data_IF_662121880216
#
_entry.id   IF_662121880216
#
_cell.length_a   1.000
_cell.length_b   1.000
_cell.length_c   1.000
_cell.angle_alpha   90.00
_cell.angle_beta   90.00
_cell.angle_gamma   90.00
#
_symmetry.space_group_name_H-M   'P 1'
#
loop_
_entity.id
_entity.type
_entity.pdbx_description
1 polymer ?
#
# COMPACT_ATOMS: atom_id res chain seq x y z
N UNK A 1 -53.16 -11.99 0.10
CA UNK A 1 -52.26 -11.26 0.60
C UNK A 1 -51.00 -11.92 0.78
N UNK A 2 -50.06 -11.63 0.07
CA UNK A 2 -48.50 -12.10 0.06
C UNK A 2 -47.72 -11.28 0.23
N UNK A 3 -46.74 -11.00 1.43
CA UNK A 3 -46.01 -9.78 1.62
C UNK A 3 -45.00 -10.26 0.90
N UNK A 4 -44.71 -9.54 -0.59
CA UNK A 4 -43.02 -9.79 -0.83
C UNK A 4 -41.99 -9.70 -0.40
N UNK A 5 -40.97 -10.35 0.83
CA UNK A 5 -39.87 -10.25 1.58
C UNK A 5 -38.77 -9.59 0.87
N UNK A 6 -38.41 -8.70 0.30
CA UNK A 6 -37.15 -7.63 -0.32
C UNK A 6 -36.03 -7.71 0.64
N UNK A 7 -35.87 -9.22 0.16
CA UNK A 7 -34.63 -9.43 1.29
C UNK A 7 -33.07 -8.63 0.22
N UNK A 8 -33.00 -7.25 0.67
CA UNK A 8 -31.63 -6.75 0.25
C UNK A 8 -30.30 -7.87 0.49
N UNK A 9 -29.80 -8.13 -1.05
CA UNK A 9 -28.64 -8.99 -0.92
C UNK A 9 -27.79 -8.22 0.02
N UNK A 10 -27.14 -8.52 0.54
CA UNK A 10 -25.78 -7.47 1.14
C UNK A 10 -24.66 -7.21 0.02
N UNK A 11 -24.75 -5.63 0.31
CA UNK A 11 -23.52 -5.58 -0.26
C UNK A 11 -22.29 -6.42 -0.47
N UNK A 12 -21.90 -6.97 -1.58
CA UNK A 12 -20.61 -7.60 -1.98
C UNK A 12 -19.33 -6.91 -0.86
N UNK A 13 -18.97 -7.15 -0.13
CA UNK A 13 -18.04 -6.49 0.48
C UNK A 13 -16.77 -7.07 -0.13
N UNK A 14 -16.01 -5.70 0.58
CA UNK A 14 -14.62 -6.29 -0.70
C UNK A 14 -13.96 -7.09 -0.23
N UNK A 15 -13.32 -8.14 -1.12
CA UNK A 15 -12.55 -9.27 -0.56
C UNK A 15 -11.17 -9.13 -1.06
N UNK A 16 -10.36 -9.73 -0.28
CA UNK A 16 -9.12 -9.30 -0.38
C UNK A 16 -8.20 -10.67 -0.65
N UNK A 17 -7.05 -10.87 -1.02
CA UNK A 17 -6.73 -12.26 -1.34
C UNK A 17 -6.27 -12.77 -0.03
N UNK A 18 -6.39 -13.97 0.25
CA UNK A 18 -6.39 -14.58 1.80
C UNK A 18 -4.40 -14.84 1.76
N UNK A 19 -3.64 -15.29 1.17
CA UNK A 19 -2.73 -15.52 0.97
C UNK A 19 -1.56 -15.24 2.52
N UNK A 20 -1.63 -14.69 2.92
CA UNK A 20 -1.00 -14.13 4.33
C UNK A 20 -1.72 -14.91 5.55
N UNK A 21 -2.94 -15.42 4.94
CA UNK A 21 -3.17 -16.03 5.97
C UNK A 21 -2.85 -17.60 6.87
N UNK A 22 -2.54 -18.64 5.77
CA UNK A 22 -1.61 -19.47 6.40
C UNK A 22 -0.68 -19.22 6.90
N UNK A 23 0.59 -18.02 6.87
CA UNK A 23 1.54 -17.77 7.15
C UNK A 23 1.18 -16.92 9.07
N UNK A 24 0.51 -16.77 9.14
CA UNK A 24 -0.32 -16.11 10.01
C UNK A 24 -0.38 -17.12 10.77
N UNK A 25 -1.29 -18.68 10.66
CA UNK A 25 -1.28 -19.88 11.25
C UNK A 25 0.01 -20.41 11.76
N UNK A 26 0.93 -20.45 10.67
CA UNK A 26 2.15 -21.14 10.94
C UNK A 26 3.05 -20.75 11.49
N UNK A 27 3.05 -19.10 11.55
CA UNK A 27 3.60 -18.08 12.69
C UNK A 27 3.17 -18.38 13.94
N UNK A 28 1.91 -18.84 14.42
CA UNK A 28 1.71 -19.32 15.71
C UNK A 28 2.05 -20.11 16.18
N UNK A 29 1.81 -21.20 15.52
CA UNK A 29 1.99 -22.57 15.57
C UNK A 29 3.69 -22.79 15.90
N UNK A 30 4.51 -22.29 14.83
CA UNK A 30 6.01 -22.53 15.45
C UNK A 30 6.27 -21.54 16.96
N UNK A 31 5.30 -20.89 17.50
CA UNK A 31 5.75 -20.38 18.68
C UNK A 31 4.68 -21.15 19.60
N UNK A 32 4.08 -22.40 19.31
CA UNK A 32 3.71 -23.21 20.51
C UNK A 32 2.19 -22.33 20.64
N UNK A 33 1.40 -21.25 19.86
CA UNK A 33 0.08 -20.63 20.32
C UNK A 33 -0.91 -21.33 19.43
N UNK A 34 -1.24 -22.08 20.37
CA UNK A 34 -3.12 -22.97 19.43
C UNK A 34 -3.49 -21.34 18.59
N UNK A 35 -3.44 -21.91 17.24
CA UNK A 35 -3.94 -21.32 15.78
C UNK A 35 -5.21 -21.97 15.56
N UNK A 36 -6.45 -22.87 16.44
CA UNK A 36 -7.77 -23.01 16.32
C UNK A 36 -8.64 -22.32 16.03
N UNK A 37 -8.36 -20.81 17.02
CA UNK A 37 -9.34 -19.86 16.52
C UNK A 37 -9.30 -18.90 15.66
N UNK A 38 -7.67 -18.79 14.69
CA UNK A 38 -8.38 -17.85 13.65
C UNK A 38 -8.48 -18.94 12.31
N UNK A 39 -7.98 -19.97 12.44
CA UNK A 39 -8.85 -21.03 11.53
C UNK A 39 -10.51 -21.83 11.61
N UNK A 40 -10.66 -21.36 12.93
CA UNK A 40 -11.99 -21.46 13.16
C UNK A 40 -13.04 -19.53 12.30
N UNK A 41 -12.47 -18.60 12.39
CA UNK A 41 -12.67 -17.34 11.66
C UNK A 41 -13.82 -17.35 10.48
N UNK A 42 -15.28 -17.03 10.85
CA UNK A 42 -15.74 -17.63 9.78
C UNK A 42 -15.70 -16.45 8.43
N UNK A 43 -15.27 -17.39 7.25
CA UNK A 43 -14.91 -16.84 5.84
C UNK A 43 -13.65 -16.59 5.83
N UNK A 44 -12.68 -17.77 6.82
CA UNK A 44 -11.58 -18.50 6.53
C UNK A 44 -11.63 -19.03 5.59
N UNK A 45 -10.96 -19.44 4.47
CA UNK A 45 -11.37 -20.55 3.87
C UNK A 45 -10.44 -21.03 3.89
N UNK A 46 -10.11 -22.66 4.33
CA UNK A 46 -9.55 -23.50 4.36
C UNK A 46 -9.33 -24.23 3.17
N UNK A 47 -8.63 -23.26 2.27
CA UNK A 47 -8.63 -23.43 0.62
C UNK A 47 -7.08 -23.42 0.19
N UNK A 48 -6.79 -24.70 -0.24
CA UNK A 48 -5.16 -24.69 -0.94
C UNK A 48 -5.23 -24.36 -2.51
N UNK A 49 -6.10 -23.03 -2.77
CA UNK A 49 -6.45 -22.56 -4.23
C UNK A 49 -5.01 -21.15 -3.57
N UNK A 50 -4.03 -20.88 -4.57
CA UNK A 50 -3.26 -19.76 -4.08
C UNK A 50 -4.34 -18.56 -4.78
N UNK A 51 -5.29 -18.75 -5.41
CA UNK A 51 -6.07 -17.66 -5.73
C UNK A 51 -7.17 -17.44 -4.90
N UNK A 52 -7.21 -18.04 -3.62
CA UNK A 52 -8.29 -17.94 -2.57
C UNK A 52 -8.52 -16.36 -2.30
N UNK A 53 -9.78 -15.84 -1.99
CA UNK A 53 -9.81 -14.63 -1.65
C UNK A 53 -10.79 -14.58 -0.27
N UNK A 54 -10.27 -13.99 0.85
CA UNK A 54 -11.09 -13.73 1.86
C UNK A 54 -12.12 -12.90 2.03
N UNK A 55 -13.33 -12.38 2.92
CA UNK A 55 -13.77 -11.22 3.31
C UNK A 55 -12.43 -10.14 4.11
N UNK A 56 -12.44 -8.65 3.30
CA UNK A 56 -11.96 -8.31 3.46
C UNK A 56 -11.92 -7.90 5.75
N UNK A 57 -13.04 -8.36 6.30
CA UNK A 57 -13.05 -8.17 7.69
C UNK A 57 -12.76 -9.34 8.38
N UNK A 58 -12.55 -10.51 7.53
CA UNK A 58 -12.11 -11.62 7.86
C UNK A 58 -10.57 -11.63 8.06
N UNK A 59 -9.89 -10.68 7.22
CA UNK A 59 -8.55 -10.84 7.17
C UNK A 59 -7.82 -9.63 8.23
N UNK A 60 -8.83 -8.61 8.43
CA UNK A 60 -8.75 -8.11 9.39
C UNK A 60 -8.76 -8.57 10.87
N UNK A 61 -9.89 -8.97 11.22
CA UNK A 61 -9.91 -9.90 12.14
C UNK A 61 -8.93 -11.20 12.36
N UNK A 62 -8.13 -11.73 11.72
CA UNK A 62 -6.90 -12.64 11.85
C UNK A 62 -5.79 -11.98 11.99
N UNK A 63 -5.68 -10.44 11.57
CA UNK A 63 -4.23 -10.10 11.81
C UNK A 63 -4.88 -9.53 13.48
N UNK A 64 -5.87 -9.31 13.98
CA UNK A 64 -6.05 -8.81 15.50
C UNK A 64 -6.03 -9.57 16.37
N UNK A 65 -6.40 -11.12 15.96
CA UNK A 65 -6.69 -12.11 16.54
C UNK A 65 -5.39 -12.84 16.73
N UNK A 66 -4.34 -12.74 15.11
CA UNK A 66 -2.86 -13.64 15.61
C UNK A 66 -2.33 -12.32 17.24
N UNK A 67 -2.63 -10.87 16.65
CA UNK A 67 -1.59 -10.47 17.93
C UNK A 67 -2.16 -10.47 19.51
N UNK A 68 -3.28 -10.50 19.46
CA UNK A 68 -4.15 -11.17 20.95
C UNK A 68 -3.85 -12.14 21.15
N UNK A 69 -3.51 -13.62 20.09
CA UNK A 69 -3.23 -14.86 20.74
C UNK A 69 -1.61 -15.29 20.95
N UNK A 70 -1.16 -14.15 20.34
CA UNK A 70 0.71 -14.42 20.60
C UNK A 70 0.85 -13.33 21.79
N UNK A 71 -0.10 -12.60 22.20
CA UNK A 71 0.48 -11.48 23.26
C UNK A 71 1.54 -10.66 22.74
N UNK A 72 2.08 -10.69 21.65
CA UNK A 72 3.36 -10.26 21.39
C UNK A 72 3.36 -8.89 20.01
N UNK A 73 4.00 -7.74 20.66
CA UNK A 73 4.61 -6.42 19.61
C UNK A 73 4.69 -6.63 18.81
N UNK A 74 4.10 -5.67 17.97
CA UNK A 74 5.14 -5.95 16.21
C UNK A 74 5.29 -7.28 15.39
N UNK A 75 3.59 -7.78 15.57
CA UNK A 75 3.57 -9.08 14.99
C UNK A 75 3.48 -8.96 13.27
N UNK A 76 3.24 -8.00 13.13
CA UNK A 76 3.63 -7.91 11.89
C UNK A 76 4.88 -7.73 10.97
N UNK A 77 5.66 -7.28 11.80
CA UNK A 77 7.29 -7.49 11.23
C UNK A 77 7.89 -8.67 11.47
N UNK A 78 7.34 -9.49 12.69
CA UNK A 78 7.65 -10.41 13.15
C UNK A 78 7.44 -11.96 11.98
N UNK A 79 6.29 -11.83 11.86
CA UNK A 79 5.20 -12.14 10.62
C UNK A 79 6.43 -12.33 9.34
N UNK A 80 6.55 -11.02 8.77
CA UNK A 80 7.06 -10.43 7.87
C UNK A 80 8.76 -11.20 7.73
N UNK A 81 9.75 -10.97 8.87
CA UNK A 81 10.74 -11.58 9.22
C UNK A 81 10.76 -13.16 8.77
N UNK A 82 9.52 -14.09 9.09
CA UNK A 82 9.39 -15.33 9.09
C UNK A 82 8.98 -16.02 7.58
N UNK A 83 8.73 -14.59 6.79
CA UNK A 83 8.44 -15.40 5.65
C UNK A 83 9.50 -16.20 4.52
N UNK A 84 9.03 -17.65 4.28
CA UNK A 84 10.24 -18.26 3.10
C UNK A 84 9.94 -17.32 1.83
N UNK A 85 11.27 -17.04 1.30
CA UNK A 85 11.69 -17.00 -0.10
C UNK A 85 10.21 -17.23 -1.20
N UNK A 86 9.94 -16.57 -2.32
CA UNK A 86 8.21 -16.70 -2.79
C UNK A 86 7.29 -16.70 -2.37
N UNK A 87 6.61 -16.02 -0.80
CA UNK A 87 5.54 -16.25 -0.01
C UNK A 87 4.74 -15.21 -0.59
N UNK A 88 5.36 -14.18 -1.43
CA UNK A 88 4.60 -13.36 -2.72
C UNK A 88 4.33 -14.13 -3.98
N UNK A 89 4.39 -15.04 -4.12
CA UNK A 89 3.84 -15.72 -5.24
C UNK A 89 5.00 -14.77 -6.64
N UNK A 90 4.43 -14.92 -8.02
CA UNK A 90 4.57 -14.19 -9.24
C UNK A 90 5.42 -12.38 -8.41
N UNK A 91 4.45 -12.10 -7.66
CA UNK A 91 5.07 -10.60 -7.09
C UNK A 91 6.64 -10.41 -6.59
N UNK A 92 6.56 -11.15 -6.01
CA UNK A 92 8.11 -11.28 -5.17
C UNK A 92 9.33 -11.33 -6.26
N UNK A 93 8.73 -12.48 -7.45
CA UNK A 93 9.89 -12.64 -8.66
C UNK A 93 10.10 -11.67 -9.40
N UNK A 94 9.21 -10.76 -9.45
CA UNK A 94 8.79 -9.35 -10.42
C UNK A 94 9.75 -8.75 -9.83
N UNK A 95 9.61 -8.29 -8.22
CA UNK A 95 10.87 -7.59 -7.47
C UNK A 95 12.01 -8.18 -7.62
N UNK A 96 12.45 -9.04 -7.45
CA UNK A 96 13.68 -9.82 -7.32
C UNK A 96 14.39 -9.85 -8.51
N UNK A 97 13.70 -10.22 -9.93
CA UNK A 97 13.95 -10.33 -10.92
C UNK A 97 14.40 -8.69 -12.06
N UNK A 98 14.10 -7.35 -10.95
CA UNK A 98 14.32 -6.39 -11.31
C UNK A 98 15.77 -5.69 -11.57
N UNK A 99 16.55 -4.90 -12.44
CA UNK A 99 17.90 -5.10 -12.37
C UNK A 99 17.92 -3.90 -11.28
N UNK A 100 17.01 -3.16 -10.37
CA UNK A 100 17.79 -2.69 -9.25
C UNK A 100 16.79 -1.99 -8.32
N UNK A 101 16.70 -2.35 -7.47
CA UNK A 101 15.81 -1.90 -6.16
C UNK A 101 14.97 -0.58 -6.07
N UNK A 102 14.79 0.31 -7.15
CA UNK A 102 14.54 1.49 -7.27
C UNK A 102 13.19 0.68 -8.26
N UNK A 103 13.75 0.09 -9.34
CA UNK A 103 12.49 -0.84 -10.62
C UNK A 103 12.34 -1.89 -10.07
N UNK A 104 12.36 -2.89 -8.61
CA UNK A 104 11.85 -4.18 -7.47
C UNK A 104 10.79 -3.19 -6.86
N UNK A 105 11.24 -2.16 -6.18
CA UNK A 105 10.19 -1.33 -5.37
C UNK A 105 9.01 -0.82 -6.35
N UNK A 106 9.10 -0.44 -7.49
CA UNK A 106 8.18 0.07 -8.08
C UNK A 106 7.32 -1.12 -8.32
N UNK A 107 7.88 -2.08 -8.77
CA UNK A 107 6.74 -3.57 -9.40
C UNK A 107 6.13 -3.83 -8.39
N UNK A 108 6.62 -4.24 -6.83
CA UNK A 108 5.94 -4.48 -5.56
C UNK A 108 5.17 -3.47 -5.43
N UNK A 109 5.14 -2.25 -5.71
CA UNK A 109 4.06 -1.11 -5.68
C UNK A 109 2.67 -1.76 -6.51
N UNK A 110 3.16 -1.76 -8.00
CA UNK A 110 2.01 -1.91 -8.91
C UNK A 110 1.36 -3.28 -8.87
N UNK A 111 2.22 -4.25 -8.61
CA UNK A 111 1.60 -5.56 -8.98
C UNK A 111 1.02 -6.05 -7.03
N UNK A 112 1.70 -5.30 -5.67
CA UNK A 112 1.37 -5.99 -5.00
C UNK A 112 -0.72 -5.24 -4.32
N UNK A 113 -1.23 -5.11 -5.50
CA UNK A 113 -2.63 -4.73 -5.64
C UNK A 113 -3.29 -6.37 -5.63
N UNK A 114 -2.37 -7.12 -6.68
CA UNK A 114 -3.07 -8.17 -6.81
C UNK A 114 -2.57 -8.99 -5.40
N UNK A 115 -2.12 -9.00 -4.51
CA UNK A 115 -2.14 -9.45 -3.09
C UNK A 115 -3.17 -9.12 -1.94
N UNK A 116 -3.73 -7.45 -2.64
CA UNK A 116 -4.24 -6.70 -1.71
C UNK A 116 -5.10 -5.65 -2.04
N UNK A 117 -6.18 -5.66 -2.50
CA UNK A 117 -7.29 -4.11 -2.46
C UNK A 117 -6.75 -3.12 -1.91
N UNK A 118 -6.95 -3.31 -0.53
CA UNK A 118 -7.01 -2.49 0.35
C UNK A 118 -5.51 -1.43 0.62
N UNK A 119 -4.33 -2.34 -0.25
CA UNK A 119 -2.94 -1.37 0.08
C UNK A 119 -2.56 -1.31 -1.05
N UNK A 120 -2.77 0.42 -1.56
CA UNK A 120 -1.91 1.20 -2.29
C UNK A 120 -0.53 1.10 -2.26
N UNK A 121 0.82 0.61 -2.82
CA UNK A 121 1.68 1.10 -2.62
C UNK A 121 2.58 1.44 -3.46
N UNK A 122 3.59 2.74 -3.17
CA UNK A 122 4.01 3.77 -4.11
C UNK A 122 5.42 4.07 -3.89
N UNK A 123 5.96 3.76 -5.01
CA UNK A 123 7.69 4.19 -4.84
C UNK A 123 7.86 5.64 -5.84
N UNK A 124 8.87 6.69 -4.89
CA UNK A 124 8.90 8.06 -5.30
C UNK A 124 10.11 8.18 -5.38
N UNK A 125 10.68 8.51 -5.81
CA UNK A 125 12.49 9.31 -5.98
C UNK A 125 12.58 10.43 -6.43
N UNK A 126 13.05 10.91 -5.43
CA UNK A 126 14.01 12.79 -6.28
C UNK A 126 15.55 12.30 -6.01
N UNK A 127 16.44 13.31 -5.99
CA UNK A 127 18.11 13.51 -5.97
C UNK A 127 18.30 12.63 -4.09
N UNK A 128 17.46 13.03 -3.61
CA UNK A 128 17.33 12.72 -2.05
C UNK A 128 16.92 11.32 -1.11
N UNK A 129 15.72 11.34 -1.59
CA UNK A 129 14.99 10.20 -1.21
C UNK A 129 14.15 8.95 -2.01
N UNK A 130 14.18 7.85 -1.55
CA UNK A 130 13.42 7.11 -2.38
C UNK A 130 12.07 6.54 -1.67
N UNK A 131 11.01 6.86 -1.70
CA UNK A 131 9.64 6.92 -0.66
C UNK A 131 8.98 6.02 -1.30
N UNK A 132 8.28 4.79 -0.05
CA UNK A 132 7.69 3.96 -0.15
C UNK A 132 6.48 4.06 0.39
N UNK A 133 5.06 4.16 0.20
CA UNK A 133 3.92 4.41 0.87
C UNK A 133 3.48 3.52 0.91
N UNK A 134 2.07 3.38 2.04
CA UNK A 134 1.63 2.46 1.95
C UNK A 134 0.41 2.79 2.70
N UNK A 135 -1.19 3.33 1.57
CA UNK A 135 -2.28 3.31 1.48
C UNK A 135 -3.45 2.42 2.17
N UNK A 136 -3.86 2.74 3.24
CA UNK A 136 -5.75 2.02 3.16
C UNK A 136 -6.81 2.97 2.07
N UNK A 137 -7.01 2.49 1.22
CA UNK A 137 -7.68 2.90 0.20
C UNK A 137 -9.48 2.59 0.75
N UNK A 138 -9.34 1.92 1.71
CA UNK A 138 -11.19 1.38 2.63
C UNK A 138 -11.73 2.78 3.48
N UNK A 139 -12.91 2.56 4.15
CA UNK A 139 -13.25 3.40 4.55
C UNK A 139 -12.97 2.81 6.28
N UNK A 140 -12.34 1.54 6.73
CA UNK A 140 -11.77 1.49 8.19
C UNK A 140 -10.55 1.30 7.77
N UNK A 141 -10.37 1.42 9.24
CA UNK A 141 -8.36 1.54 9.24
C UNK A 141 -8.21 0.01 9.13
N UNK A 142 -6.79 0.25 8.43
CA UNK A 142 -6.00 -1.42 8.63
C UNK A 142 -5.61 -1.63 10.19
N UNK A 143 -5.50 -2.76 10.90
CA UNK A 143 -5.02 -3.12 11.82
C UNK A 143 -3.38 -2.95 11.90
N UNK A 144 -2.87 -2.35 13.12
CA UNK A 144 -1.26 -1.81 13.25
C UNK A 144 -0.65 -3.04 12.56
N UNK A 145 -0.76 -4.37 13.19
CA UNK A 145 0.51 -5.67 12.58
C UNK A 145 0.11 -5.18 10.90
N UNK A 146 -0.97 -5.20 10.09
CA UNK A 146 -1.18 -5.59 9.13
C UNK A 146 -0.56 -4.17 8.07
N UNK A 147 -0.27 -3.49 8.63
CA UNK A 147 0.38 -1.76 8.02
C UNK A 147 2.31 -2.06 8.42
N UNK A 148 1.78 -2.79 9.67
CA UNK A 148 3.83 -2.78 10.25
C UNK A 148 4.27 -4.13 9.36
N UNK A 149 3.76 -4.82 8.62
CA UNK A 149 4.01 -6.12 7.72
C UNK A 149 4.36 -5.50 6.19
N UNK A 150 3.12 -4.62 6.20
CA UNK A 150 3.25 -4.25 4.81
C UNK A 150 4.89 -3.37 4.08
N UNK A 151 4.96 -2.45 5.31
CA UNK A 151 6.27 -1.78 5.39
C UNK A 151 7.37 -3.00 5.52
N UNK A 152 7.14 -3.90 6.97
CA UNK A 152 8.36 -4.69 6.85
C UNK A 152 8.84 -5.72 5.84
N UNK A 153 7.70 -5.95 4.74
CA UNK A 153 8.09 -7.06 3.60
C UNK A 153 8.91 -6.21 2.69
N UNK A 154 8.03 -4.98 2.28
CA UNK A 154 9.05 -4.44 1.96
C UNK A 154 10.78 -4.05 1.98
N UNK A 155 11.04 -3.65 3.23
CA UNK A 155 12.56 -3.72 4.18
C UNK A 155 13.00 -4.98 3.95
N UNK A 156 12.05 -5.94 3.94
CA UNK A 156 12.98 -8.20 3.89
C UNK A 156 13.12 -7.75 2.52
N UNK A 157 12.39 -7.33 1.53
CA UNK A 157 12.33 -7.76 -0.08
C UNK A 157 13.84 -7.34 -0.47
N UNK A 158 13.62 -5.30 0.51
CA UNK A 158 14.78 -4.65 -0.19
C UNK A 158 16.40 -5.23 0.38
N UNK A 159 16.12 -5.96 1.52
CA UNK A 159 17.35 -6.20 2.01
C UNK A 159 18.16 -7.91 1.56
N UNK A 160 16.81 -8.61 1.28
CA UNK A 160 17.06 -10.27 0.91
C UNK A 160 17.51 -9.52 -1.16
N UNK A 161 16.98 -8.88 -1.47
CA UNK A 161 17.16 -8.61 -3.05
C UNK A 161 18.22 -8.24 -3.20
N UNK A 162 19.37 -7.63 -2.64
CA UNK A 162 20.48 -6.41 -2.48
C UNK A 162 21.56 -7.44 -2.24
N UNK A 163 21.06 -8.10 -0.83
CA UNK A 163 22.24 -8.62 -0.10
C UNK A 163 23.05 -7.98 1.35
N UNK A 164 21.98 -6.61 1.23
CA UNK A 164 23.14 -5.99 1.98
C UNK A 164 22.00 -5.02 3.56
N UNK A 165 22.56 -4.73 4.40
CA UNK A 165 21.79 -4.45 5.48
C UNK A 165 21.13 -2.68 4.77
N UNK A 166 20.55 -2.48 4.49
CA UNK A 166 19.57 -1.27 4.27
C UNK A 166 19.47 -0.62 5.62
N UNK A 167 19.44 0.55 5.88
CA UNK A 167 18.79 0.87 7.37
C UNK A 167 18.15 2.19 6.29
N UNK A 168 16.59 2.37 6.66
CA UNK A 168 15.91 3.75 5.80
C UNK A 168 15.87 5.10 7.05
N UNK A 169 16.47 6.12 5.75
CA UNK A 169 16.07 6.94 6.91
C UNK A 169 14.92 7.44 7.82
N UNK A 170 14.19 7.30 7.17
CA UNK A 170 13.04 6.84 7.84
C UNK A 170 11.73 6.22 7.85
N UNK A 171 10.87 5.55 8.92
CA UNK A 171 10.06 4.97 9.30
C UNK A 171 8.73 5.69 10.04
N UNK A 172 7.48 5.29 9.23
CA UNK A 172 6.31 6.52 10.01
C UNK A 172 5.19 5.45 9.75
N UNK A 173 4.86 5.05 11.26
CA UNK A 173 3.27 4.40 11.29
C UNK A 173 1.89 5.14 11.62
N UNK A 174 0.99 5.45 11.18
CA UNK A 174 -0.51 6.01 11.07
C UNK A 174 -0.90 5.56 12.38
N UNK A 175 -0.73 4.62 12.91
CA UNK A 175 -1.21 3.90 14.24
C UNK A 175 -0.56 4.71 15.13
N UNK A 176 -1.05 4.82 16.57
CA UNK A 176 -0.13 4.89 17.58
C UNK A 176 0.84 4.33 18.31
N UNK A 177 2.04 4.82 18.84
CA UNK A 177 3.08 4.03 19.37
C UNK A 177 2.53 2.89 20.29
N UNK A 178 2.86 1.61 20.23
CA UNK A 178 2.72 0.43 20.61
C UNK A 178 3.47 0.99 22.09
N UNK A 179 3.53 0.11 23.29
CA UNK A 179 4.14 0.19 24.57
C UNK A 179 5.88 0.15 24.70
N UNK A 180 5.95 -0.80 23.81
CA UNK A 180 6.93 -1.13 23.80
C UNK A 180 7.60 -1.23 21.86
N UNK A 181 8.46 -0.37 21.57
CA UNK A 181 8.72 -0.15 19.87
C UNK A 181 10.32 -0.70 19.60
N UNK A 182 10.55 -1.83 20.55
CA UNK A 182 12.22 -1.98 20.70
C UNK A 182 12.00 -3.34 19.37
N UNK A 183 11.07 -3.77 18.77
CA UNK A 183 11.37 -4.32 18.24
C UNK A 183 11.39 -4.03 16.61
N UNK A 184 10.53 -2.35 16.89
CA UNK A 184 10.38 -1.30 15.34
C UNK A 184 11.74 -1.16 15.36
N UNK A 185 12.68 -0.33 16.44
CA UNK A 185 13.46 -0.02 16.12
C UNK A 185 14.77 -0.97 15.69
N UNK A 186 14.57 -2.54 16.40
CA UNK A 186 15.57 -3.10 15.69
C UNK A 186 15.47 -3.88 14.30
N UNK A 187 13.99 -3.80 14.22
CA UNK A 187 14.19 -4.34 12.78
C UNK A 187 14.79 -3.36 11.71
N UNK A 188 13.72 -1.59 11.57
CA UNK A 188 14.45 -0.70 11.02
C UNK A 188 15.45 -0.22 11.08
N UNK A 189 16.33 -0.51 12.30
CA UNK A 189 17.65 -0.10 12.47
C UNK A 189 17.46 1.66 12.40
N UNK A 190 16.24 2.48 12.18
CA UNK A 190 16.35 3.75 11.92
C UNK A 190 15.49 4.56 12.81
N UNK A 191 14.96 5.94 12.63
CA UNK A 191 13.83 6.58 13.73
C UNK A 191 12.68 5.81 13.10
N UNK A 192 11.69 5.49 13.86
CA UNK A 192 10.42 5.24 13.61
C UNK A 192 9.22 6.15 14.07
N UNK A 193 8.46 6.41 13.75
CA UNK A 193 7.45 7.52 13.90
C UNK A 193 6.56 7.13 14.00
N UNK A 194 5.33 7.04 15.20
CA UNK A 194 4.49 6.59 15.00
C UNK A 194 3.01 8.06 15.29
N UNK A 195 2.01 7.89 15.02
CA UNK A 195 0.98 9.19 14.85
C UNK A 195 1.40 9.71 13.54
N UNK A 196 1.50 9.16 12.77
CA UNK A 196 1.84 9.88 11.30
C UNK A 196 0.73 10.06 10.69
N UNK A 197 0.78 10.78 9.39
CA UNK A 197 -0.56 11.19 8.76
C UNK A 197 -0.46 9.54 7.30
N UNK A 198 0.54 9.13 7.42
CA UNK A 198 0.54 7.81 6.57
C UNK A 198 1.40 6.81 6.66
N UNK A 199 1.27 5.44 6.32
CA UNK A 199 2.12 4.89 6.58
C UNK A 199 3.57 4.63 5.42
N UNK A 200 4.59 4.88 5.81
CA UNK A 200 5.77 4.85 4.77
C UNK A 200 7.28 4.87 5.26
N UNK A 201 7.94 4.47 4.59
CA UNK A 201 9.43 3.78 4.45
C UNK A 201 10.09 5.35 3.32
N UNK A 202 11.13 6.00 3.95
CA UNK A 202 12.46 6.82 3.16
C UNK A 202 13.06 5.69 3.32
N UNK A 203 13.78 5.57 2.19
CA UNK A 203 15.00 5.10 1.84
C UNK A 203 16.18 6.32 1.33
N UNK A 204 17.46 5.81 1.00
CA UNK A 204 17.99 7.23 0.62
C UNK A 204 18.09 6.76 -1.26
N UNK A 205 17.91 8.00 -1.86
CA UNK A 205 18.10 7.86 -3.44
C UNK A 205 18.71 7.17 -3.76
N UNK A 206 20.27 7.09 -3.56
CA UNK A 206 21.72 6.33 -4.17
C UNK A 206 21.07 4.39 -3.98
N UNK A 207 20.19 4.47 -3.04
CA UNK A 207 19.50 2.69 -2.52
C UNK A 207 18.84 2.34 -3.70
N UNK A 208 18.61 3.60 -4.59
CA UNK A 208 17.35 2.77 -5.88
C UNK A 208 18.15 2.39 -6.34
N UNK A 209 19.41 3.01 -6.93
CA UNK A 209 20.33 2.00 -8.00
C UNK A 209 21.14 1.26 -7.68
N UNK A 210 20.91 0.70 -6.55
CA UNK A 210 21.96 -0.80 -6.40
C UNK A 210 21.22 -1.61 -6.95
N UNK A 211 21.80 -2.63 -7.65
CA UNK A 211 21.34 -3.78 -8.00
C UNK A 211 20.63 -4.64 -7.70
N UNK A 212 19.46 -5.78 -8.19
CA UNK A 212 19.26 -7.02 -7.30
C UNK A 212 19.74 -8.04 -7.75
N UNK A 213 20.42 -8.85 -6.77
CA UNK A 213 21.21 -10.23 -6.84
C UNK A 213 20.41 -11.10 -7.97
N UNK A 214 19.22 -11.15 -8.27
CA UNK A 214 18.45 -12.65 -8.55
C UNK A 214 18.26 -11.53 -9.98
N UNK A 215 18.59 -10.22 -10.26
CA UNK A 215 18.39 -9.36 -11.96
C UNK A 215 18.55 -10.55 -12.76
N UNK A 216 16.95 -10.58 -13.69
CA UNK A 216 16.94 -11.48 -14.89
C UNK A 216 15.73 -10.63 -15.83
N UNK A 217 16.56 -9.65 -16.63
CA UNK A 217 15.50 -9.00 -17.65
C UNK A 217 14.67 -10.46 -18.23
N UNK A 218 15.09 -11.60 -18.57
CA UNK A 218 14.40 -12.37 -19.53
C UNK A 218 12.98 -13.19 -18.47
N UNK A 219 13.64 -12.91 -17.52
CA UNK A 219 12.46 -13.63 -16.37
C UNK A 219 11.37 -12.61 -16.12
N UNK A 220 12.15 -10.94 -15.97
CA UNK A 220 11.34 -10.04 -15.15
C UNK A 220 9.93 -9.56 -16.05
N UNK A 221 10.47 -9.86 -18.05
CA UNK A 221 9.82 -9.70 -19.13
C UNK A 221 8.64 -10.73 -18.78
N UNK A 222 8.91 -12.24 -18.63
CA UNK A 222 7.51 -13.14 -18.40
C UNK A 222 6.73 -13.04 -17.64
N UNK A 223 7.44 -12.96 -15.73
CA UNK A 223 6.91 -12.30 -14.97
C UNK A 223 5.69 -11.37 -15.19
N UNK A 224 6.24 -10.30 -15.45
CA UNK A 224 5.46 -8.84 -15.84
C UNK A 224 4.47 -9.17 -17.12
N UNK A 225 4.35 -9.88 -18.09
CA UNK A 225 3.47 -10.62 -18.84
C UNK A 225 2.47 -10.99 -18.22
N UNK A 226 2.66 -11.90 -17.06
CA UNK A 226 1.76 -12.59 -16.46
C UNK A 226 1.08 -11.50 -15.77
N UNK A 227 1.74 -10.92 -14.70
CA UNK A 227 0.68 -10.32 -13.86
C UNK A 227 0.13 -9.11 -14.32
N UNK A 228 0.01 -8.52 -15.65
CA UNK A 228 -0.24 -7.56 -16.26
C UNK A 228 -1.55 -8.12 -16.26
N UNK A 229 -1.61 -9.44 -16.94
CA UNK A 229 -3.13 -10.51 -17.69
C UNK A 229 -3.55 -10.03 -16.24
N UNK A 230 -3.21 -10.51 -14.93
CA UNK A 230 -3.92 -10.69 -13.67
C UNK A 230 -4.52 -9.57 -13.56
N UNK A 231 -3.60 -8.44 -13.28
CA UNK A 231 -4.22 -6.89 -12.83
C UNK A 231 -5.63 -6.60 -13.97
N UNK A 232 -5.42 -6.92 -15.59
CA UNK A 232 -6.70 -6.47 -16.37
C UNK A 232 -7.66 -7.67 -15.83
N UNK A 233 -7.45 -8.79 -15.44
CA UNK A 233 -8.80 -10.01 -15.12
C UNK A 233 -9.42 -9.05 -13.74
N UNK A 234 -8.50 -8.97 -12.96
CA UNK A 234 -8.78 -8.07 -11.47
C UNK A 234 -9.73 -7.11 -11.56
N UNK A 235 -9.25 -6.07 -11.90
CA UNK A 235 -10.26 -4.61 -12.39
C UNK A 235 -11.15 -5.11 -13.28
N UNK A 236 -11.25 -5.83 -13.72
CA UNK A 236 -12.60 -6.37 -14.85
C UNK A 236 -13.71 -7.02 -13.96
N UNK A 237 -13.34 -7.67 -12.54
CA UNK A 237 -14.12 -8.48 -12.03
C UNK A 237 -14.37 -7.41 -10.79
N UNK A 238 -13.64 -6.06 -10.50
CA UNK A 238 -13.47 -5.02 -9.67
C UNK A 238 -14.69 -4.45 -9.69
N UNK A 239 -16.12 -4.93 -9.60
CA UNK A 239 -17.46 -4.10 -9.31
C UNK A 239 -17.35 -2.84 -8.62
N UNK A 240 -16.26 -2.42 -8.09
CA UNK A 240 -16.29 -1.52 -6.76
C UNK A 240 -16.69 -0.21 -7.11
N UNK A 241 -16.40 1.08 -5.94
CA UNK A 241 -17.30 2.22 -6.60
C UNK A 241 -15.99 2.65 -7.69
N UNK A 242 -16.76 3.69 -8.32
CA UNK A 242 -15.80 3.94 -9.31
C UNK A 242 -14.65 4.85 -9.10
N UNK A 243 -14.90 5.67 -7.60
CA UNK A 243 -13.75 6.55 -7.06
C UNK A 243 -12.65 6.04 -6.52
N UNK A 244 -12.97 5.34 -5.89
CA UNK A 244 -11.78 3.77 -5.51
C UNK A 244 -11.19 3.72 -6.58
N UNK A 245 -11.22 3.05 -8.12
CA UNK A 245 -10.88 2.94 -9.14
C UNK A 245 -9.86 3.86 -9.75
N UNK A 246 -10.33 5.11 -9.52
CA UNK A 246 -9.86 6.42 -10.32
C UNK A 246 -9.08 7.07 -9.22
N UNK A 247 -9.06 6.82 -8.36
CA UNK A 247 -8.37 7.06 -6.97
C UNK A 247 -6.79 6.25 -6.96
N UNK A 248 -6.92 5.11 -7.37
CA UNK A 248 -5.72 4.14 -7.21
C UNK A 248 -5.32 4.62 -8.74
N UNK A 249 -5.78 4.44 -9.79
CA UNK A 249 -5.03 5.37 -11.26
C UNK A 249 -3.60 6.70 -10.80
N UNK A 250 -5.01 7.55 -9.86
CA UNK A 250 -4.06 8.81 -9.40
C UNK A 250 -3.04 8.25 -8.45
N UNK A 251 -3.08 7.69 -7.89
CA UNK A 251 -2.13 7.52 -7.11
C UNK A 251 -0.78 6.43 -7.61
N UNK A 252 -0.77 5.67 -8.51
CA UNK A 252 -0.30 5.19 -9.60
C UNK A 252 0.84 6.07 -10.30
N UNK A 253 0.36 7.15 -11.12
CA UNK A 253 0.19 8.16 -12.12
C UNK A 253 0.84 9.12 -11.37
N UNK A 254 0.74 9.95 -9.90
CA UNK A 254 1.13 10.78 -9.89
C UNK A 254 2.31 11.12 -9.80
N UNK A 255 3.05 11.92 -10.48
CA UNK A 255 4.38 12.11 -10.62
C UNK A 255 5.00 11.74 -11.59
N UNK A 256 4.57 10.99 -12.95
CA UNK A 256 5.15 10.53 -14.08
C UNK A 256 4.29 11.50 -14.88
N UNK A 257 3.45 11.70 -15.17
CA UNK A 257 2.50 12.39 -16.28
C UNK A 257 1.41 13.55 -15.24
N UNK A 258 1.24 14.42 -15.78
CA UNK A 258 -0.11 14.99 -16.05
C UNK A 258 -1.22 14.66 -15.98
N UNK A 259 -2.11 14.23 -15.13
CA UNK A 259 -3.12 13.30 -15.11
C UNK A 259 -4.48 14.62 -15.67
N UNK A 260 -5.03 14.06 -16.35
CA UNK A 260 -6.07 14.76 -17.40
C UNK A 260 -7.46 13.83 -16.89
N UNK A 261 -8.65 14.54 -16.71
CA UNK A 261 -10.02 13.57 -16.17
C UNK A 261 -9.75 12.07 -17.50
N UNK A 262 -9.45 12.81 -18.92
CA UNK A 262 -9.68 12.41 -20.17
C UNK A 262 -8.42 11.21 -20.37
N UNK A 263 -7.33 11.42 -20.01
CA UNK A 263 -6.45 9.79 -19.26
C UNK A 263 -7.16 9.21 -18.29
N UNK A 264 -7.37 9.49 -17.17
CA UNK A 264 -7.87 8.40 -16.50
C UNK A 264 -8.97 7.70 -16.81
N UNK A 265 -9.72 8.36 -17.66
CA UNK A 265 -11.06 7.91 -18.23
C UNK A 265 -10.64 6.88 -19.18
N UNK A 266 -10.10 6.91 -20.37
CA UNK A 266 -9.02 5.63 -20.87
C UNK A 266 -8.68 4.92 -20.79
N UNK A 267 -7.73 4.83 -19.36
CA UNK A 267 -7.30 3.71 -18.20
C UNK A 267 -8.54 3.11 -18.29
N UNK A 268 -9.60 3.41 -17.24
CA UNK A 268 -10.35 2.85 -16.92
C UNK A 268 -11.49 2.08 -17.98
N UNK A 269 -10.97 2.52 -19.22
CA UNK A 269 -12.25 2.25 -20.33
C UNK A 269 -13.24 2.45 -20.52
N UNK A 270 -13.70 4.13 -20.06
CA UNK A 270 -14.46 4.83 -19.85
C UNK A 270 -14.47 5.96 -20.68
N UNK A 271 -15.84 6.87 -21.18
CA UNK A 271 -15.35 8.52 -21.45
C UNK A 271 -15.64 9.54 -20.31
N UNK A 272 -14.56 10.47 -20.27
CA UNK A 272 -14.50 11.27 -19.16
C UNK A 272 -16.41 11.92 -19.17
N UNK A 273 -17.34 11.56 -19.79
CA UNK A 273 -18.52 12.24 -19.13
C UNK A 273 -19.23 10.80 -18.56
N UNK A 274 -18.91 9.78 -19.26
CA UNK A 274 -19.41 8.54 -18.53
C UNK A 274 -18.79 9.11 -16.53
N UNK A 275 -17.26 8.99 -16.94
CA UNK A 275 -16.48 8.77 -15.35
C UNK A 275 -16.90 10.18 -14.74
N UNK A 276 -17.23 11.28 -14.93
CA UNK A 276 -17.92 12.05 -14.35
C UNK A 276 -19.29 12.44 -13.55
N UNK A 277 -20.05 11.76 -14.60
CA UNK A 277 -21.63 11.30 -13.80
C UNK A 277 -21.58 9.92 -13.20
N UNK A 278 -20.88 9.34 -13.09
CA UNK A 278 -20.67 7.80 -12.31
C UNK A 278 -19.91 8.63 -10.96
N UNK A 279 -18.96 9.31 -11.03
CA UNK A 279 -18.49 10.05 -10.18
C UNK A 279 -19.06 10.49 -9.07
N UNK A 280 -19.86 11.56 -9.90
CA UNK A 280 -20.69 12.52 -8.66
C UNK A 280 -22.27 11.47 -8.31
N UNK A 281 -22.52 10.26 -9.00
CA UNK A 281 -23.66 9.49 -8.30
C UNK A 281 -23.01 8.93 -6.90
N UNK A 282 -21.29 8.78 -6.84
CA UNK A 282 -20.78 8.31 -5.43
C UNK A 282 -20.44 9.62 -4.59
N UNK A 283 -21.25 10.83 -5.04
CA UNK A 283 -20.74 12.07 -4.23
C UNK A 283 -19.11 12.37 -4.14
N UNK A 284 -18.80 12.29 -4.87
CA UNK A 284 -17.24 12.98 -5.33
C UNK A 284 -17.20 13.25 -6.50
N UNK A 285 -15.81 14.20 -7.54
CA UNK A 285 -15.44 14.80 -8.52
C UNK A 285 -13.96 13.89 -8.84
N UNK A 286 -13.54 13.79 -10.09
CA UNK A 286 -12.22 13.37 -10.30
C UNK A 286 -11.32 14.88 -9.20
N UNK A 287 -11.58 15.86 -9.64
CA UNK A 287 -10.58 17.14 -8.75
C UNK A 287 -10.38 16.89 -7.19
N UNK A 288 -11.57 16.60 -6.97
CA UNK A 288 -11.96 16.24 -5.32
C UNK A 288 -11.01 15.40 -4.83
N UNK A 289 -10.81 14.17 -5.94
CA UNK A 289 -9.93 12.45 -5.70
C UNK A 289 -8.56 13.55 -5.70
N UNK A 290 -8.81 13.98 -7.17
CA UNK A 290 -6.92 14.33 -7.41
C UNK A 290 -6.58 15.36 -6.25
N UNK A 291 -7.31 15.82 -6.18
CA UNK A 291 -6.91 16.90 -4.88
C UNK A 291 -6.85 16.45 -3.31
N UNK A 292 -7.07 15.36 -2.95
CA UNK A 292 -7.55 14.52 -2.13
C UNK A 292 -6.03 13.80 -1.53
N UNK A 293 -5.29 13.11 -3.10
CA UNK A 293 -4.16 12.84 -3.16
C UNK A 293 -3.30 13.42 -3.35
N UNK A 294 -3.14 14.43 -3.90
CA UNK A 294 -1.83 15.36 -3.84
C UNK A 294 -1.89 15.86 -2.18
N UNK A 295 -2.92 16.39 -2.15
CA UNK A 295 -2.83 16.68 -0.26
C UNK A 295 -2.34 15.60 0.95
N UNK A 296 -2.60 14.40 0.23
CA UNK A 296 -1.81 13.25 0.97
C UNK A 296 -0.35 13.36 1.08
N UNK A 297 0.09 12.94 -0.32
CA UNK A 297 1.28 13.02 -0.46
C UNK A 297 2.37 14.39 -0.02
N UNK A 298 2.09 15.76 -0.58
CA UNK A 298 2.08 16.27 0.66
C UNK A 298 2.53 16.47 1.96
N UNK A 299 1.60 16.25 2.70
CA UNK A 299 1.12 16.08 4.18
C UNK A 299 2.87 15.21 4.42
N UNK A 300 3.26 14.18 3.72
CA UNK A 300 3.77 12.77 3.94
C UNK A 300 5.26 13.47 3.62
N UNK A 301 5.78 14.41 2.48
CA UNK A 301 7.13 15.00 2.45
C UNK A 301 6.82 15.86 2.73
N UNK A 302 6.45 16.91 3.71
CA UNK A 302 6.87 17.88 4.23
C UNK A 302 6.94 17.23 5.83
N UNK A 303 6.45 16.37 6.53
CA UNK A 303 6.97 15.89 7.45
C UNK A 303 8.26 14.95 7.49
N UNK A 304 9.04 14.98 6.38
CA UNK A 304 10.97 14.98 5.88
C UNK A 304 11.07 15.95 6.07
N UNK A 305 11.90 15.81 6.74
CA UNK A 305 12.69 17.57 7.12
C UNK A 305 13.90 17.74 5.54
N UNK A 306 13.88 16.73 5.06
CA UNK A 306 15.32 16.69 3.88
C UNK A 306 14.43 17.24 3.00
N UNK A 307 13.02 17.39 2.57
CA UNK A 307 12.87 17.60 1.53
C UNK A 307 11.93 18.95 1.00
N UNK A 308 12.52 20.19 0.30
CA UNK A 308 12.50 21.63 0.06
C UNK A 308 10.81 21.85 0.11
N UNK A 309 10.19 22.65 0.40
CA UNK A 309 9.01 23.02 -0.24
C UNK A 309 8.23 23.22 -1.69
N UNK A 310 9.77 23.61 -1.94
CA UNK A 310 9.78 23.55 -4.14
C UNK A 310 9.99 22.44 -4.62
N UNK A 311 10.78 21.36 -3.68
CA UNK A 311 10.41 20.27 -4.29
C UNK A 311 9.16 18.93 -4.12
N UNK A 312 8.58 19.50 -3.26
CA UNK A 312 7.53 18.91 -2.80
C UNK A 312 6.30 19.55 -3.81
N UNK A 313 6.54 21.04 -4.39
CA UNK A 313 5.51 21.52 -5.27
C UNK A 313 5.72 21.09 -6.44
N UNK A 314 7.34 20.91 -6.96
CA UNK A 314 7.31 20.27 -8.35
C UNK A 314 6.81 18.99 -8.66
N UNK A 315 7.24 17.95 -7.58
CA UNK A 315 7.10 16.40 -7.38
C UNK A 315 5.29 16.42 -7.43
N UNK A 316 4.27 17.54 -7.10
CA UNK A 316 2.62 17.09 -7.03
C UNK A 316 2.66 17.92 -8.23
N UNK A 317 3.57 18.41 -9.37
CA UNK A 317 3.12 18.69 -10.71
C UNK A 317 2.56 20.26 -10.64
N UNK A 318 2.81 21.25 -9.72
CA UNK A 318 2.65 22.69 -9.58
C UNK A 318 3.96 23.38 -9.97
N UNK A 319 3.90 24.11 -11.35
CA UNK A 319 4.54 24.46 -12.04
C UNK A 319 5.63 25.81 -11.05
N UNK A 320 4.72 26.48 -10.22
CA UNK A 320 4.90 27.23 -9.08
C UNK A 320 5.00 27.14 -7.76
N UNK A 321 5.82 27.16 -6.91
CA UNK A 321 5.86 27.15 -5.35
C UNK A 321 4.57 28.11 -4.80
N UNK A 322 4.33 28.56 -5.40
CA UNK A 322 3.39 30.05 -4.82
C UNK A 322 1.55 28.86 -5.31
N UNK A 323 1.63 28.39 -6.36
CA UNK A 323 0.21 27.72 -6.66
C UNK A 323 0.43 26.62 -5.46
N UNK A 324 1.62 25.94 -5.14
CA UNK A 324 1.75 24.97 -4.11
C UNK A 324 0.68 25.09 -2.78
N UNK A 325 1.11 26.73 -2.53
CA UNK A 325 1.37 26.56 -1.27
C UNK A 325 -0.53 27.27 -1.18
N UNK A 326 -1.05 28.13 -2.56
CA UNK A 326 -2.49 27.93 -2.36
C UNK A 326 -3.61 26.98 -2.00
N UNK A 327 -3.06 25.79 -2.63
CA UNK A 327 -3.42 24.54 -2.49
C UNK A 327 -3.25 23.74 -1.59
N UNK A 328 -1.97 24.11 -1.06
CA UNK A 328 -1.65 22.89 0.55
C UNK A 328 -2.99 23.79 1.45
N UNK A 329 -2.83 25.14 1.85
CA UNK A 329 -3.42 25.73 2.44
C UNK A 329 -5.00 25.59 2.40
N UNK A 330 -5.40 25.41 1.40
CA UNK A 330 -6.80 24.85 0.94
C UNK A 330 -7.21 23.43 1.60
N UNK A 331 -6.53 22.98 1.37
CA UNK A 331 -6.61 21.68 2.10
C UNK A 331 -6.25 20.88 3.57
N UNK A 332 -5.55 21.77 3.93
CA UNK A 332 -4.97 21.49 5.21
C UNK A 332 -5.54 22.50 6.78
N UNK A 333 -5.57 23.98 5.47
CA UNK A 333 -5.91 24.91 6.68
C UNK A 333 -4.62 25.52 6.99
N UNK A 334 -3.82 25.30 6.74
CA UNK A 334 -2.39 25.69 7.38
C UNK A 334 -1.26 25.60 5.80
N UNK A 335 -0.11 26.63 6.20
CA UNK A 335 0.67 26.95 5.23
C UNK A 335 1.71 25.57 5.40
N UNK A 336 2.48 24.85 4.49
CA UNK A 336 3.31 24.04 4.37
C UNK A 336 4.17 24.29 4.91
N UNK A 337 4.61 25.56 5.42
CA UNK A 337 5.76 25.78 6.86
C UNK A 337 5.18 25.80 7.77
N UNK A 338 4.05 26.22 7.93
CA UNK A 338 3.66 25.76 9.73
C UNK A 338 3.29 24.59 9.75
N UNK A 339 2.54 23.80 8.67
CA UNK A 339 2.48 22.13 8.91
C UNK A 339 3.81 21.59 9.30
N UNK A 340 5.51 21.63 8.77
CA UNK A 340 6.62 21.43 9.30
C UNK A 340 7.08 21.77 10.31
N UNK A 341 6.56 22.62 11.38
CA UNK A 341 7.19 23.37 12.66
C UNK A 341 5.96 22.02 13.62
N UNK A 342 4.88 21.45 13.55
CA UNK A 342 4.02 20.80 14.50
C UNK A 342 4.90 19.17 14.27
#
# INVERSE_FOLDING_TARGET
>A
MAGANGGARPALGSSVHSWALPYLVAWLEARGVDASPLRQLPGMLASDDPDARAPEHVVEAAWGLTASLSGQHAVGIQVAESLPRGALDLVEYAFRSSPSLGLGLERLARYGRILSDRVAARTEANREVLLWLVRDVGRSHLHPARTEFALAIAMKLARDGTGEHLVPRQVCFSHSAPADDSQHRRFFGSRVRFGASTNSLLLHARDAQRPLQDADDALAAIVGRRLERVLVLQDARAGGPLATRVRRVLVEALGRSSLTPESVAATLGTSHRTLSRRLASEATSFRALHDDVRAEFARVMLEDQGSSVADVAFFLDYSEPAAFHRAFRRWTGRTPRQFRRT
#
